data_IF_142888003922
#
_entry.id   IF_142888003922
#
_cell.length_a   1.000
_cell.length_b   1.000
_cell.length_c   1.000
_cell.angle_alpha   90.00
_cell.angle_beta   90.00
_cell.angle_gamma   90.00
#
_symmetry.space_group_name_H-M   'P 1'
#
loop_
_entity.id
_entity.type
_entity.pdbx_description
1 polymer ?
#
# COMPACT_ATOMS: atom_id res chain seq x y z
N UNK A 1 8.29 -29.44 -12.17
CA UNK A 1 8.87 -29.38 -11.20
C UNK A 1 9.09 -27.51 -10.69
N UNK A 2 8.44 -27.05 -9.75
CA UNK A 2 8.36 -25.68 -9.61
C UNK A 2 10.16 -25.42 -9.17
N UNK A 3 10.31 -24.09 -9.56
CA UNK A 3 12.10 -24.09 -8.87
C UNK A 3 11.88 -23.66 -7.71
N UNK A 4 12.62 -23.04 -6.73
CA UNK A 4 12.79 -22.45 -5.68
C UNK A 4 12.51 -20.50 -5.72
N UNK A 5 13.60 -20.49 -6.82
CA UNK A 5 13.39 -19.07 -7.80
C UNK A 5 12.57 -18.88 -7.88
N UNK A 6 11.14 -19.64 -8.30
CA UNK A 6 9.96 -19.04 -9.02
C UNK A 6 9.19 -18.89 -7.84
N UNK A 7 9.07 -20.14 -6.94
CA UNK A 7 8.62 -19.60 -5.57
C UNK A 7 9.02 -18.35 -5.16
N UNK A 8 9.54 -17.93 -4.98
CA UNK A 8 10.27 -16.99 -4.52
C UNK A 8 9.77 -15.54 -5.28
N UNK A 9 9.63 -15.79 -6.69
CA UNK A 9 9.25 -14.56 -7.02
C UNK A 9 8.30 -14.33 -7.22
N UNK A 10 7.33 -15.28 -7.09
CA UNK A 10 5.73 -15.66 -7.70
C UNK A 10 5.33 -14.92 -6.14
N UNK A 11 5.35 -15.58 -5.02
CA UNK A 11 5.43 -14.86 -3.38
C UNK A 11 5.51 -13.61 -3.36
N UNK A 12 6.93 -13.20 -3.56
CA UNK A 12 7.22 -11.50 -4.00
C UNK A 12 6.29 -10.80 -4.75
N UNK A 13 5.46 -10.98 -5.94
CA UNK A 13 5.13 -10.21 -6.95
C UNK A 13 3.66 -10.30 -6.24
N UNK A 14 2.93 -11.90 -5.58
CA UNK A 14 1.82 -11.80 -4.99
C UNK A 14 2.18 -10.80 -3.70
N UNK A 15 2.66 -10.42 -2.78
CA UNK A 15 3.18 -9.89 -1.75
C UNK A 15 2.66 -8.24 -1.59
N UNK A 16 3.60 -8.00 -3.29
CA UNK A 16 4.04 -7.21 -3.72
C UNK A 16 2.78 -6.29 -4.08
N UNK A 17 1.90 -7.09 -5.25
CA UNK A 17 0.88 -6.39 -5.72
C UNK A 17 -0.64 -6.27 -4.46
N UNK A 18 -0.57 -7.28 -3.68
CA UNK A 18 -1.32 -6.94 -2.65
C UNK A 18 -1.41 -6.08 -1.50
N UNK A 19 0.25 -5.36 -0.90
CA UNK A 19 0.41 -4.24 -0.59
C UNK A 19 0.31 -2.96 -1.23
N UNK A 20 0.34 -2.58 -2.12
CA UNK A 20 0.27 -1.89 -2.74
C UNK A 20 -1.32 -1.79 -3.42
N UNK A 21 -2.26 -2.69 -3.31
CA UNK A 21 -3.65 -2.82 -3.63
C UNK A 21 -4.36 -1.96 -2.35
N UNK A 22 -3.58 -2.27 -1.22
CA UNK A 22 -4.21 -1.84 0.62
C UNK A 22 -3.61 -0.58 0.15
N UNK A 23 -2.44 -0.01 -0.16
CA UNK A 23 -2.19 1.69 0.28
C UNK A 23 -2.80 2.00 -0.80
N UNK A 24 -3.43 1.59 -2.01
CA UNK A 24 -4.21 2.28 -2.95
C UNK A 24 -5.82 2.43 -2.18
N UNK A 25 -5.87 1.17 -2.17
CA UNK A 25 -7.57 1.50 -1.50
C UNK A 25 -7.27 2.53 -0.66
N UNK A 26 -6.37 2.61 0.73
CA UNK A 26 -7.13 3.69 1.49
C UNK A 26 -6.43 4.81 1.23
N UNK A 27 -5.52 5.32 0.73
CA UNK A 27 -5.65 5.90 -0.14
C UNK A 27 -6.61 7.00 -0.88
N UNK A 28 -7.71 5.97 -1.79
CA UNK A 28 -8.84 6.31 -2.45
C UNK A 28 -9.92 6.43 -1.48
N UNK A 29 -9.77 6.07 -0.33
CA UNK A 29 -11.09 5.90 0.50
C UNK A 29 -10.61 7.34 1.54
N UNK A 30 -9.48 7.96 1.56
CA UNK A 30 -9.00 9.44 2.47
C UNK A 30 -10.15 10.69 1.47
N UNK A 31 -9.53 10.07 0.13
CA UNK A 31 -10.05 11.13 -1.15
C UNK A 31 -11.35 11.31 -0.98
N UNK A 32 -12.26 10.17 -1.32
CA UNK A 32 -13.14 10.38 -1.02
C UNK A 32 -14.14 10.81 0.40
N UNK A 33 -13.24 10.91 1.27
CA UNK A 33 -13.43 11.57 2.32
C UNK A 33 -13.63 13.07 2.03
N UNK A 34 -12.69 13.25 1.67
CA UNK A 34 -12.40 14.64 1.66
C UNK A 34 -13.06 15.47 0.41
N UNK A 35 -13.83 15.03 -0.81
CA UNK A 35 -14.43 15.13 -1.43
C UNK A 35 -15.93 15.28 -0.93
N UNK A 36 -15.80 14.28 0.04
CA UNK A 36 -17.70 14.31 0.21
C UNK A 36 -17.93 15.67 1.39
N UNK A 37 -17.09 16.20 2.27
CA UNK A 37 -16.35 17.46 2.67
C UNK A 37 -16.75 18.40 2.39
N UNK A 38 -16.09 18.41 0.97
CA UNK A 38 -16.33 19.90 0.19
C UNK A 38 -17.55 19.74 -0.76
N UNK A 39 -18.00 18.66 -0.75
CA UNK A 39 -19.63 18.91 -1.40
C UNK A 39 -20.55 19.03 -0.35
N UNK A 40 -20.20 18.81 0.56
CA UNK A 40 -21.03 19.23 2.20
C UNK A 40 -21.13 20.95 2.13
N UNK A 41 -19.94 21.62 1.39
CA UNK A 41 -19.61 23.38 1.96
C UNK A 41 -18.81 23.27 3.12
N UNK A 42 -18.75 22.34 3.80
CA UNK A 42 -18.50 22.38 5.33
C UNK A 42 -16.96 22.54 5.25
N UNK A 43 -15.53 22.86 4.17
CA UNK A 43 -14.84 23.10 4.22
C UNK A 43 -15.23 24.92 4.05
N UNK A 44 -15.66 25.25 3.39
CA UNK A 44 -16.36 26.83 3.60
C UNK A 44 -17.00 27.77 4.82
N UNK A 45 -17.62 27.14 5.25
CA UNK A 45 -18.22 27.16 6.50
C UNK A 45 -17.17 28.36 7.55
N UNK A 46 -17.37 29.44 7.66
CA UNK A 46 -16.04 29.67 8.91
C UNK A 46 -16.43 29.17 9.89
N UNK A 47 -17.69 29.07 10.38
CA UNK A 47 -18.19 28.44 12.28
C UNK A 47 -17.60 26.86 11.87
N UNK A 48 -16.70 26.29 11.11
CA UNK A 48 -16.46 25.21 11.02
C UNK A 48 -14.94 25.41 11.69
N UNK A 49 -14.10 24.78 12.25
CA UNK A 49 -13.19 24.90 12.99
C UNK A 49 -11.82 24.14 11.80
N UNK A 50 -10.87 24.41 11.16
CA UNK A 50 -9.99 23.49 10.73
C UNK A 50 -9.83 22.11 11.61
N UNK A 51 -9.35 22.30 12.47
CA UNK A 51 -9.33 21.18 13.00
C UNK A 51 -10.61 20.01 12.99
N UNK A 52 -11.51 20.37 13.04
CA UNK A 52 -12.78 19.21 12.52
C UNK A 52 -12.76 18.53 11.79
N UNK A 53 -12.42 19.64 10.59
CA UNK A 53 -11.97 19.30 9.15
C UNK A 53 -11.18 17.89 9.13
N UNK A 54 -9.62 18.47 10.12
CA UNK A 54 -8.42 17.71 9.72
C UNK A 54 -9.24 16.06 10.58
N UNK A 55 -10.02 16.38 11.42
CA UNK A 55 -9.87 15.10 12.03
C UNK A 55 -10.97 14.32 11.11
N UNK A 56 -12.07 14.79 10.62
CA UNK A 56 -12.81 13.85 9.89
C UNK A 56 -12.01 13.37 8.56
N UNK A 57 -11.18 14.14 7.93
CA UNK A 57 -10.65 13.84 6.22
C UNK A 57 -9.29 12.85 7.11
N UNK A 58 -8.57 12.68 7.91
CA UNK A 58 -7.50 12.08 8.44
C UNK A 58 -7.90 10.18 9.12
N UNK A 59 -6.80 9.76 8.32
CA UNK A 59 -7.23 8.05 8.54
C UNK A 59 -7.00 7.92 9.97
N UNK A 60 -7.61 7.24 10.80
CA UNK A 60 -8.02 6.39 12.06
C UNK A 60 -6.98 5.57 11.99
N UNK A 61 -6.75 5.30 13.42
CA UNK A 61 -5.61 4.73 13.63
C UNK A 61 -5.77 3.37 13.21
N UNK A 62 -6.40 2.49 12.76
CA UNK A 62 -6.39 1.44 12.12
C UNK A 62 -6.14 1.53 10.52
N UNK A 63 -6.74 2.64 9.69
CA UNK A 63 -6.34 2.98 8.62
C UNK A 63 -4.74 3.13 8.57
N UNK A 64 -4.32 3.53 9.41
CA UNK A 64 -2.90 4.16 9.51
C UNK A 64 -1.93 2.67 9.68
N UNK A 65 -2.62 2.03 10.46
CA UNK A 65 -1.90 0.44 10.85
C UNK A 65 -1.85 -0.54 9.26
N UNK A 66 -3.25 -0.48 8.90
CA UNK A 66 -3.38 -1.38 7.65
C UNK A 66 -2.66 -0.55 6.05
N UNK A 67 -2.38 0.79 6.22
CA UNK A 67 -1.38 1.79 5.32
C UNK A 67 -0.20 1.20 5.24
N UNK A 68 0.42 1.27 6.98
CA UNK A 68 1.95 0.75 6.80
C UNK A 68 1.85 -0.43 6.80
N UNK A 69 1.16 -1.34 7.72
CA UNK A 69 1.37 -2.64 6.81
C UNK A 69 0.78 -3.10 5.65
N UNK A 70 0.49 -2.35 4.69
CA UNK A 70 0.32 -2.74 3.23
C UNK A 70 1.59 -2.49 2.70
N UNK A 71 2.10 -1.35 3.23
CA UNK A 71 3.21 -0.82 2.60
C UNK A 71 4.91 -1.80 2.97
N UNK A 72 4.95 -2.25 4.45
CA UNK A 72 5.75 -3.26 4.56
C UNK A 72 5.35 -4.45 3.70
N UNK A 73 4.37 -4.50 3.42
CA UNK A 73 4.01 -6.14 2.85
C UNK A 73 4.49 -6.03 1.11
N UNK A 74 4.48 -4.68 0.82
CA UNK A 74 4.87 -4.55 -0.51
C UNK A 74 6.28 -4.29 -1.06
N UNK A 75 7.27 -3.38 -0.10
CA UNK A 75 8.26 -4.02 0.53
C UNK A 75 9.13 -5.10 0.32
N UNK A 76 8.16 -5.71 1.51
CA UNK A 76 9.07 -7.21 1.29
C UNK A 76 8.70 -8.23 0.28
N UNK A 77 7.23 -8.42 -0.41
CA UNK A 77 7.66 -8.68 -2.04
C UNK A 77 8.14 -8.05 -2.79
N UNK A 78 8.84 -7.15 -2.74
CA UNK A 78 9.92 -6.11 -3.55
C UNK A 78 11.15 -7.27 -3.16
N UNK A 79 11.53 -7.19 -2.12
CA UNK A 79 13.17 -7.99 -1.39
C UNK A 79 13.06 -9.33 -2.12
N UNK A 80 11.72 -10.01 -1.90
CA UNK A 80 11.64 -11.24 -2.21
C UNK A 80 12.05 -11.78 -3.70
N UNK A 81 11.50 -10.43 -4.70
CA UNK A 81 11.24 -10.34 -6.29
C UNK A 81 13.18 -10.43 -6.50
N UNK A 82 13.71 -9.23 -6.13
CA UNK A 82 15.34 -8.62 -5.94
C UNK A 82 15.83 -10.45 -5.45
N UNK A 83 15.85 -11.21 -4.38
CA UNK A 83 16.35 -12.45 -3.95
C UNK A 83 15.91 -13.54 -5.32
N UNK A 84 14.54 -13.66 -5.12
CA UNK A 84 14.44 -14.88 -6.63
C UNK A 84 15.10 -14.30 -7.79
N UNK A 85 15.56 -13.44 -7.95
CA UNK A 85 15.72 -12.68 -9.64
C UNK A 85 17.74 -13.13 -9.10
N UNK A 86 18.08 -12.53 -8.00
CA UNK A 86 19.62 -12.91 -8.05
C UNK A 86 19.77 -14.38 -7.43
N UNK A 87 18.99 -15.19 -7.11
CA UNK A 87 19.51 -16.70 -7.16
C UNK A 87 19.14 -17.33 -8.83
N UNK A 88 18.12 -16.81 -9.09
CA UNK A 88 18.11 -16.74 -10.83
C UNK A 88 19.32 -16.96 -11.70
N UNK A 89 19.48 -15.83 -11.87
CA UNK A 89 21.04 -15.63 -12.18
C UNK A 89 22.39 -16.05 -12.12
N UNK A 90 22.84 -16.93 -10.60
CA UNK A 90 23.70 -17.09 -10.37
C UNK A 90 23.25 -18.86 -10.63
N UNK A 91 22.14 -19.23 -10.53
CA UNK A 91 22.24 -20.75 -11.35
C UNK A 91 22.12 -20.86 -12.86
N UNK A 92 22.04 -19.39 -13.78
CA UNK A 92 22.17 -19.52 -14.56
C UNK A 92 23.81 -19.32 -15.47
N UNK A 93 25.14 -18.72 -14.40
CA UNK A 93 25.81 -18.22 -14.49
C UNK A 93 26.96 -19.50 -14.01
N UNK A 94 26.51 -20.65 -13.44
CA UNK A 94 26.93 -22.13 -12.67
C UNK A 94 26.92 -22.93 -14.18
N UNK A 95 25.83 -22.97 -15.31
CA UNK A 95 26.11 -23.62 -16.27
C UNK A 95 26.83 -23.46 -17.40
#
# INVERSE_FOLDING_TARGET
MITQSQKLKFAGALMGVVGVAVAVALWTASFSRYSRIEDLGLDVDPSIDPEILRKLTAFTVHEQVMFYGGLSLAIAGLILLIMGSIKSSRAKQNR
#
